data_IF_432700814155
#
_entry.id   IF_432700814155
#
_cell.length_a   1.000
_cell.length_b   1.000
_cell.length_c   1.000
_cell.angle_alpha   90.00
_cell.angle_beta   90.00
_cell.angle_gamma   90.00
#
_symmetry.space_group_name_H-M   'P 1'
#
loop_
_entity.id
_entity.type
_entity.pdbx_description
1 polymer ?
#
# COMPACT_ATOMS: atom_id res chain seq x y z
N UNK A 1 -7.63 8.79 10.01
CA UNK A 1 -8.44 8.23 9.42
C UNK A 1 -8.88 8.04 7.94
N UNK A 2 -8.60 8.99 7.50
CA UNK A 2 -9.33 10.19 6.37
C UNK A 2 -9.93 8.87 5.11
N UNK A 3 -8.99 8.01 4.50
CA UNK A 3 -9.57 7.33 3.66
C UNK A 3 -11.00 6.20 4.54
N UNK A 4 -10.85 6.05 5.96
CA UNK A 4 -12.10 5.52 6.44
C UNK A 4 -13.75 6.05 6.88
N UNK A 5 -13.41 7.76 6.92
CA UNK A 5 -14.09 9.15 7.14
C UNK A 5 -14.98 9.14 5.79
N UNK A 6 -13.90 8.89 4.93
CA UNK A 6 -14.56 9.53 3.35
C UNK A 6 -15.24 8.30 3.09
N UNK A 7 -14.93 7.12 3.26
CA UNK A 7 -15.70 6.03 3.17
C UNK A 7 -17.19 6.18 3.90
N UNK A 8 -17.26 6.25 4.91
CA UNK A 8 -18.31 6.65 5.66
C UNK A 8 -19.12 7.61 5.17
N UNK A 9 -18.54 8.91 4.79
CA UNK A 9 -19.45 9.88 3.99
C UNK A 9 -20.01 9.84 3.31
N UNK A 10 -19.31 8.66 1.62
CA UNK A 10 -19.87 7.80 0.65
C UNK A 10 -21.08 7.47 1.09
N UNK A 11 -20.95 6.92 2.01
CA UNK A 11 -21.82 5.71 1.83
C UNK A 11 -23.38 7.07 2.97
N UNK A 12 -23.19 7.24 3.66
CA UNK A 12 -24.31 8.41 4.36
C UNK A 12 -24.67 9.39 3.00
N UNK A 13 -23.85 9.57 2.11
CA UNK A 13 -24.35 10.33 1.16
C UNK A 13 -25.10 9.72 0.17
N UNK A 14 -24.85 8.25 0.16
CA UNK A 14 -25.54 7.68 -1.16
C UNK A 14 -26.78 7.24 -0.39
N UNK A 15 -26.99 6.95 0.98
CA UNK A 15 -28.22 6.56 1.54
C UNK A 15 -29.43 7.70 1.89
N UNK A 16 -28.41 9.14 2.40
CA UNK A 16 -29.60 10.10 2.60
C UNK A 16 -29.43 11.09 2.16
N UNK A 17 -28.38 11.64 1.12
CA UNK A 17 -28.07 12.12 0.41
C UNK A 17 -27.39 13.57 1.11
N UNK A 18 -26.72 14.42 -0.08
CA UNK A 18 -25.51 15.43 0.77
C UNK A 18 -26.57 16.42 1.60
N UNK A 19 -27.57 17.02 1.46
CA UNK A 19 -28.49 18.01 2.25
C UNK A 19 -28.77 17.55 3.68
N UNK A 20 -28.64 15.93 3.98
CA UNK A 20 -28.91 15.51 5.40
C UNK A 20 -27.72 15.27 5.73
N UNK A 21 -26.48 15.09 4.90
CA UNK A 21 -25.16 15.29 5.60
C UNK A 21 -25.13 16.08 6.15
N UNK A 22 -25.22 17.45 5.33
CA UNK A 22 -24.88 18.73 6.03
C UNK A 22 -25.69 19.08 6.82
N UNK A 23 -26.68 19.44 6.53
CA UNK A 23 -27.56 20.03 7.43
C UNK A 23 -28.60 19.37 7.97
N UNK A 24 -28.47 17.68 7.92
CA UNK A 24 -29.23 17.42 8.50
C UNK A 24 -29.19 17.05 10.40
N UNK A 25 -28.20 17.47 10.83
CA UNK A 25 -28.02 17.18 12.06
C UNK A 25 -27.52 15.90 12.75
N UNK A 26 -26.93 14.90 11.38
CA UNK A 26 -26.67 13.30 12.10
C UNK A 26 -25.66 13.33 12.64
N UNK A 27 -26.40 12.45 13.33
CA UNK A 27 -24.69 11.57 14.52
C UNK A 27 -24.69 10.11 14.03
N UNK A 28 -23.30 10.38 13.51
CA UNK A 28 -22.98 9.22 12.93
C UNK A 28 -21.85 8.49 13.71
N UNK A 29 -22.68 6.81 14.22
CA UNK A 29 -21.36 5.72 15.10
C UNK A 29 -21.10 4.69 14.08
N UNK A 30 -19.61 4.91 13.73
CA UNK A 30 -18.60 3.71 12.98
C UNK A 30 -18.34 2.52 13.86
N UNK A 31 -17.69 1.77 12.96
CA UNK A 31 -17.28 0.57 13.13
C UNK A 31 -15.47 0.70 13.77
N UNK A 32 -14.97 1.87 13.57
CA UNK A 32 -13.72 2.20 13.13
C UNK A 32 -13.22 2.07 14.71
N UNK A 33 -12.11 1.21 15.10
CA UNK A 33 -11.42 1.09 16.48
C UNK A 33 -10.09 1.91 16.10
N UNK A 34 -10.09 3.10 16.81
CA UNK A 34 -8.89 3.75 16.91
C UNK A 34 -7.85 3.64 16.60
N UNK A 35 -7.25 2.64 17.65
CA UNK A 35 -6.31 1.94 17.89
C UNK A 35 -6.16 1.00 16.78
N UNK A 36 -6.63 -0.15 16.53
CA UNK A 36 -6.38 -0.57 15.30
C UNK A 36 -6.09 -0.48 14.07
N UNK A 37 -6.95 0.80 13.65
CA UNK A 37 -6.34 2.32 12.86
C UNK A 37 -4.94 2.88 12.91
N UNK A 38 -4.57 2.91 13.95
CA UNK A 38 -3.24 3.56 14.28
C UNK A 38 -2.25 2.13 13.62
N UNK A 39 -2.38 1.26 14.01
CA UNK A 39 -1.69 0.16 13.87
C UNK A 39 -1.63 -0.29 12.32
N UNK A 40 -3.03 -0.17 11.81
CA UNK A 40 -2.94 -0.87 10.66
C UNK A 40 -1.99 0.23 9.67
N UNK A 41 -2.46 1.26 9.54
CA UNK A 41 -1.53 2.21 9.21
C UNK A 41 -0.21 2.53 9.38
N UNK A 42 0.24 2.02 10.44
CA UNK A 42 2.09 2.30 11.09
C UNK A 42 2.22 0.58 10.22
N UNK A 43 1.76 -0.19 10.43
CA UNK A 43 1.75 -1.67 9.72
C UNK A 43 1.99 -1.56 7.83
N UNK A 44 0.97 -1.15 7.24
CA UNK A 44 0.72 -0.44 5.65
C UNK A 44 2.11 0.11 5.36
N UNK A 45 2.94 1.40 6.02
CA UNK A 45 3.35 2.11 5.56
C UNK A 45 4.72 1.95 5.91
N UNK A 46 5.46 0.94 6.88
CA UNK A 46 6.52 0.21 7.04
C UNK A 46 6.59 -0.62 5.86
N UNK A 47 5.71 -1.65 5.53
CA UNK A 47 5.68 -2.62 4.29
C UNK A 47 5.85 -1.66 3.24
N UNK A 48 5.09 -0.93 2.42
CA UNK A 48 5.74 -0.04 1.58
C UNK A 48 6.86 0.93 1.33
N UNK A 49 7.23 1.52 2.77
CA UNK A 49 8.38 1.80 2.95
C UNK A 49 9.82 0.88 2.51
N UNK A 50 9.36 -0.38 3.34
CA UNK A 50 10.68 -1.33 3.30
C UNK A 50 10.39 -1.74 1.91
N UNK A 51 9.40 -2.46 1.26
CA UNK A 51 9.32 -2.35 0.09
C UNK A 51 9.93 -1.33 -1.07
N UNK A 52 9.79 -0.21 -0.97
CA UNK A 52 10.41 0.77 -2.00
C UNK A 52 11.76 1.19 -1.73
N UNK A 53 12.35 1.22 -0.34
CA UNK A 53 13.76 1.51 -0.12
C UNK A 53 14.59 0.20 -0.53
N UNK A 54 13.98 -0.75 -0.86
CA UNK A 54 14.56 -2.19 -1.38
C UNK A 54 14.73 -2.15 -2.81
N UNK A 55 13.89 -0.97 -3.66
CA UNK A 55 14.36 -0.48 -4.90
C UNK A 55 15.07 0.68 -5.27
N UNK A 56 15.72 0.88 -4.61
CA UNK A 56 16.47 2.04 -4.43
C UNK A 56 16.03 3.54 -4.60
N UNK A 57 17.09 4.53 -4.52
CA UNK A 57 16.66 6.25 -4.04
C UNK A 57 16.28 6.36 -5.93
N UNK A 58 15.25 7.24 -6.07
CA UNK A 58 14.75 7.64 -7.16
C UNK A 58 15.40 9.11 -7.23
N UNK A 59 16.27 9.89 -6.11
CA UNK A 59 16.27 11.06 -6.73
C UNK A 59 15.24 12.30 -5.49
N UNK A 60 15.91 13.36 -5.16
CA UNK A 60 15.26 14.60 -4.30
C UNK A 60 13.58 14.53 -4.52
N UNK A 61 12.79 14.82 -3.73
CA UNK A 61 11.33 15.48 -3.70
C UNK A 61 11.24 16.61 -4.85
N UNK A 62 12.08 17.71 -4.44
CA UNK A 62 11.84 19.19 -5.36
C UNK A 62 13.57 19.63 -5.29
N UNK A 63 14.16 20.38 -6.28
CA UNK A 63 15.98 21.59 -6.14
C UNK A 63 15.27 22.25 -5.40
N UNK A 64 16.01 23.11 -4.66
CA UNK A 64 15.42 24.62 -4.27
C UNK A 64 16.89 25.62 -4.86
N UNK A 65 16.84 26.75 -4.98
CA UNK A 65 18.03 27.71 -4.76
C UNK A 65 18.37 27.72 -3.74
N UNK A 66 19.61 27.82 -2.79
CA UNK A 66 19.84 27.74 -1.79
C UNK A 66 20.68 28.68 -1.40
N UNK A 67 21.58 30.09 -2.32
CA UNK A 67 22.44 31.23 -2.40
C UNK A 67 22.05 32.07 -1.95
N UNK A 68 20.47 32.26 -1.36
CA UNK A 68 19.93 33.19 -0.60
C UNK A 68 19.22 32.49 0.95
N UNK A 69 18.20 32.75 1.13
CA UNK A 69 17.97 32.64 2.79
C UNK A 69 17.13 31.17 2.14
N UNK A 70 17.56 29.80 2.35
CA UNK A 70 17.28 28.55 1.92
C UNK A 70 15.75 28.47 2.82
N UNK A 71 16.02 29.11 4.16
CA UNK A 71 14.68 28.54 5.01
C UNK A 71 12.95 29.67 4.21
N UNK A 72 13.42 30.28 3.78
CA UNK A 72 12.19 30.92 2.92
C UNK A 72 12.01 30.21 2.15
N UNK A 73 13.16 29.86 0.76
CA UNK A 73 12.79 29.02 -0.36
C UNK A 73 11.94 27.32 0.35
N UNK A 74 12.54 27.15 1.04
CA UNK A 74 11.75 25.67 1.80
C UNK A 74 10.89 25.65 2.53
N UNK A 75 10.40 26.98 3.01
CA UNK A 75 8.81 27.00 3.88
C UNK A 75 8.22 27.28 2.24
N UNK A 76 8.36 27.56 1.07
CA UNK A 76 7.18 27.39 0.41
C UNK A 76 7.37 26.25 -0.47
N UNK A 77 7.92 25.27 0.06
CA UNK A 77 7.44 24.02 -0.25
C UNK A 77 6.31 23.13 0.48
N UNK A 78 5.48 22.99 -0.57
CA UNK A 78 4.23 22.08 0.16
C UNK A 78 4.52 20.72 1.06
N UNK A 79 4.17 20.49 1.85
CA UNK A 79 4.57 19.38 2.51
C UNK A 79 3.13 18.54 2.91
N UNK A 80 3.10 17.11 2.93
CA UNK A 80 1.94 16.48 3.19
C UNK A 80 1.49 16.06 4.64
N UNK A 81 0.49 17.26 4.85
CA UNK A 81 -0.34 17.19 6.71
C UNK A 81 -0.66 15.74 7.48
N UNK A 82 -0.77 14.87 6.32
CA UNK A 82 -1.40 13.54 7.01
C UNK A 82 0.12 12.52 7.42
N UNK A 83 1.83 13.29 7.43
CA UNK A 83 2.54 12.67 7.11
C UNK A 83 3.30 13.53 8.52
N UNK A 84 2.64 13.86 9.46
CA UNK A 84 3.48 14.49 10.61
C UNK A 84 4.98 14.14 11.21
N UNK A 85 5.41 12.91 10.57
CA UNK A 85 6.33 12.11 11.39
C UNK A 85 7.55 12.49 10.04
N UNK A 86 6.95 12.88 8.91
CA UNK A 86 8.14 12.99 8.11
C UNK A 86 8.58 15.11 8.07
N UNK A 87 9.37 15.04 7.90
CA UNK A 87 10.19 16.79 7.85
C UNK A 87 10.50 16.73 6.39
N UNK A 88 10.19 17.77 5.89
CA UNK A 88 11.10 18.38 4.31
C UNK A 88 12.26 19.17 5.30
N UNK A 89 13.46 18.87 4.23
CA UNK A 89 14.65 19.38 4.90
C UNK A 89 15.18 19.76 3.37
N UNK A 90 16.51 20.45 3.26
CA UNK A 90 17.26 21.05 2.15
C UNK A 90 18.46 20.44 2.25
N UNK A 91 19.04 19.93 1.30
CA UNK A 91 20.58 20.09 1.52
C UNK A 91 21.39 20.92 1.39
N UNK A 92 22.58 21.33 2.65
CA UNK A 92 23.25 22.52 2.67
C UNK A 92 24.83 22.42 1.93
N UNK A 93 25.15 21.14 2.92
CA UNK A 93 26.58 20.18 2.69
C UNK A 93 26.42 19.08 2.40
N UNK A 94 27.61 18.39 1.38
CA UNK A 94 27.90 17.00 1.04
C UNK A 94 29.76 17.28 1.64
N UNK A 95 29.62 16.30 2.66
CA UNK A 95 30.65 16.12 3.57
C UNK A 95 31.28 14.55 3.71
N UNK A 96 32.72 14.11 3.75
CA UNK A 96 32.48 12.31 4.02
C UNK A 96 31.96 11.83 5.40
N UNK A 97 31.85 12.96 5.96
CA UNK A 97 30.55 12.47 7.54
C UNK A 97 29.65 12.56 7.70
N UNK A 98 28.76 12.82 6.17
CA UNK A 98 27.30 12.80 6.03
C UNK A 98 27.18 14.12 5.66
N UNK A 99 25.61 14.31 5.21
CA UNK A 99 25.21 15.69 4.64
C UNK A 99 24.77 16.36 5.86
N UNK A 100 24.70 18.01 5.52
CA UNK A 100 23.83 18.74 5.96
C UNK A 100 22.97 19.37 6.16
N UNK A 101 21.78 19.39 6.40
CA UNK A 101 20.27 19.47 6.32
C UNK A 101 20.12 21.18 6.78
N UNK A 102 19.31 21.92 6.34
CA UNK A 102 18.55 22.72 7.19
C UNK A 102 17.05 22.37 6.94
N UNK A 103 15.97 22.22 7.82
CA UNK A 103 14.96 21.63 7.69
C UNK A 103 14.17 23.03 7.63
N UNK A 104 12.58 22.60 7.12
CA UNK A 104 11.77 23.25 6.64
C UNK A 104 11.45 24.03 8.22
N UNK A 105 11.55 25.35 8.34
CA UNK A 105 10.71 26.29 9.24
C UNK A 105 9.45 26.35 9.70
N UNK A 106 9.07 26.59 10.66
CA UNK A 106 7.54 26.39 11.34
C UNK A 106 6.99 27.69 10.56
N UNK A 107 5.89 27.86 10.74
CA UNK A 107 4.51 29.06 10.55
C UNK A 107 4.30 29.58 12.04
N UNK A 108 4.24 30.71 11.85
CA UNK A 108 3.73 31.68 13.46
C UNK A 108 1.70 31.29 12.86
N UNK A 109 1.52 31.67 14.09
CA UNK A 109 -0.21 32.06 13.84
C UNK A 109 -0.88 33.15 12.83
N UNK A 110 0.52 33.64 12.49
CA UNK A 110 0.34 35.02 11.58
C UNK A 110 0.63 34.38 9.99
N UNK A 111 0.80 33.13 9.87
CA UNK A 111 1.38 32.55 8.82
C UNK A 111 2.80 33.02 8.36
N UNK A 112 3.36 33.92 9.09
CA UNK A 112 5.01 34.52 8.68
C UNK A 112 5.90 33.11 9.13
N UNK A 113 6.72 33.35 8.02
CA UNK A 113 8.04 31.86 8.77
C UNK A 113 8.35 32.28 9.78
N UNK A 114 8.71 31.19 10.54
CA UNK A 114 9.80 31.13 12.11
C UNK A 114 11.35 31.67 11.31
N UNK A 115 11.93 32.60 12.40
CA UNK A 115 13.19 33.20 11.48
C UNK A 115 14.15 31.84 11.83
N UNK A 116 14.11 30.68 12.99
CA UNK A 116 15.01 29.90 13.47
C UNK A 116 15.37 29.13 11.64
N UNK A 117 16.60 28.63 11.87
CA UNK A 117 16.70 27.65 11.10
C UNK A 117 17.60 26.83 11.33
N UNK A 118 16.57 25.93 12.08
CA UNK A 118 17.68 24.65 12.30
C UNK A 118 18.20 23.68 11.35
N UNK A 119 19.15 23.25 11.75
CA UNK A 119 20.34 22.79 10.64
C UNK A 119 20.62 21.17 11.82
N UNK A 120 20.65 20.17 11.15
CA UNK A 120 20.53 18.80 11.30
C UNK A 120 21.96 18.02 10.48
N UNK A 121 22.84 17.07 10.81
CA UNK A 121 23.51 15.97 10.28
C UNK A 121 22.86 14.59 10.21
N UNK A 122 22.62 14.93 8.66
CA UNK A 122 22.19 13.11 8.21
C UNK A 122 23.34 12.25 8.17
N UNK A 123 23.79 11.32 9.12
CA UNK A 123 25.06 10.72 8.92
C UNK A 123 24.42 9.05 8.03
N UNK A 124 25.63 8.65 7.39
CA UNK A 124 25.66 8.18 6.42
C UNK A 124 24.81 6.46 6.90
N UNK A 125 24.10 6.21 7.54
CA UNK A 125 23.84 5.19 8.28
C UNK A 125 22.17 5.57 8.34
N UNK A 126 21.71 6.75 8.21
CA UNK A 126 20.35 7.20 8.09
C UNK A 126 20.53 6.99 6.51
N UNK A 127 20.90 7.14 5.70
CA UNK A 127 20.85 7.01 4.30
C UNK A 127 21.80 6.57 3.45
N UNK A 128 21.85 4.85 3.96
CA UNK A 128 22.81 4.14 3.44
C UNK A 128 21.91 2.90 2.41
N UNK A 129 20.84 3.20 2.60
CA UNK A 129 19.93 2.62 1.77
C UNK A 129 19.86 2.72 0.37
N UNK A 130 19.62 4.64 0.20
CA UNK A 130 19.50 5.47 -0.97
C UNK A 130 21.41 5.86 -1.54
N UNK A 131 22.36 4.59 -1.35
CA UNK A 131 23.54 4.33 -2.13
C UNK A 131 23.22 3.39 -3.15
N UNK A 132 21.77 2.81 -3.37
CA UNK A 132 21.52 1.91 -4.77
C UNK A 132 20.17 3.08 -5.11
N UNK A 133 20.84 3.51 -6.35
CA UNK A 133 20.38 4.19 -7.05
C UNK A 133 19.10 3.81 -8.12
N UNK A 134 17.73 4.00 -8.11
CA UNK A 134 16.97 3.27 -9.56
C UNK A 134 17.11 4.68 -10.40
N UNK A 135 17.55 4.54 -11.62
CA UNK A 135 17.49 5.45 -12.93
C UNK A 135 17.11 4.38 -13.71
N UNK A 136 15.68 5.24 -14.65
CA UNK A 136 15.40 4.13 -16.07
C UNK A 136 15.34 2.61 -15.50
N UNK A 137 14.42 2.47 -14.03
CA UNK A 137 14.26 0.96 -13.93
C UNK A 137 15.84 -0.09 -13.52
N UNK A 138 16.77 1.00 -13.77
CA UNK A 138 17.87 0.27 -13.17
C UNK A 138 18.76 0.11 -11.97
N UNK A 139 19.05 -0.50 -11.24
CA UNK A 139 19.41 -0.10 -9.89
C UNK A 139 21.21 -0.14 -10.43
N UNK A 140 21.63 1.33 -9.74
CA UNK A 140 22.98 1.07 -9.30
C UNK A 140 23.48 1.73 -8.57
N UNK A 141 25.06 1.01 -7.98
CA UNK A 141 25.63 1.26 -7.20
C UNK A 141 25.92 3.23 -7.16
N UNK A 142 25.73 3.94 -6.17
CA UNK A 142 26.26 5.29 -5.95
C UNK A 142 27.73 4.76 -5.36
N UNK A 143 29.20 6.12 -6.06
CA UNK A 143 30.39 5.82 -5.32
C UNK A 143 30.55 6.90 -4.43
N UNK A 144 29.88 8.22 -4.46
CA UNK A 144 30.12 8.93 -3.55
C UNK A 144 28.72 9.38 -3.10
N UNK A 145 28.66 10.15 -1.70
CA UNK A 145 27.50 11.01 -1.62
C UNK A 145 26.74 12.10 -2.51
N UNK A 146 27.84 12.44 -3.15
CA UNK A 146 27.56 13.86 -4.39
C UNK A 146 26.62 13.09 -5.33
N UNK A 147 26.88 11.71 -5.73
CA UNK A 147 25.98 10.97 -6.52
C UNK A 147 24.54 10.80 -6.52
N UNK A 148 24.07 10.62 -4.85
CA UNK A 148 23.06 10.63 -4.04
C UNK A 148 22.20 11.81 -4.28
N UNK A 149 23.27 12.62 -3.36
CA UNK A 149 22.63 14.27 -2.88
C UNK A 149 23.55 15.50 -3.99
N UNK A 150 22.81 16.64 -4.12
CA UNK A 150 23.30 18.22 -4.38
C UNK A 150 22.85 18.98 -3.63
N UNK A 151 23.62 20.01 -3.15
CA UNK A 151 23.03 21.11 -2.33
C UNK A 151 21.81 21.78 -3.20
N UNK A 152 20.90 21.98 -2.42
CA UNK A 152 19.93 22.16 -2.87
C UNK A 152 18.27 21.03 -2.96
N UNK A 153 19.24 20.13 -2.62
CA UNK A 153 18.24 19.16 -2.66
C UNK A 153 16.88 19.13 -1.97
N UNK A 154 15.92 18.93 -1.92
CA UNK A 154 14.40 18.76 -1.07
C UNK A 154 14.52 17.60 -0.74
N UNK A 155 14.84 16.83 0.47
CA UNK A 155 14.67 15.93 0.95
C UNK A 155 13.32 15.65 2.15
N UNK A 156 13.28 14.39 2.68
CA UNK A 156 12.14 13.85 3.48
C UNK A 156 12.66 13.20 4.31
N UNK A 157 13.26 13.62 5.79
CA UNK A 157 13.54 13.07 6.41
C UNK A 157 12.89 12.60 7.98
N UNK A 158 12.93 11.57 8.59
CA UNK A 158 12.44 11.23 10.00
C UNK A 158 12.83 11.30 10.75
N UNK A 159 12.80 11.55 12.28
CA UNK A 159 13.33 11.67 13.55
C UNK A 159 13.29 9.98 13.87
N UNK A 160 14.26 8.97 14.01
CA UNK A 160 14.35 8.12 14.95
C UNK A 160 14.23 7.28 16.47
N UNK A 161 13.12 7.03 17.09
CA UNK A 161 12.73 6.74 18.33
C UNK A 161 14.87 6.45 19.05
N UNK A 162 15.76 5.97 18.38
CA UNK A 162 17.08 5.47 18.97
C UNK A 162 17.64 7.00 18.60
N UNK A 163 17.43 8.27 18.33
CA UNK A 163 18.35 9.24 17.71
C UNK A 163 18.77 9.46 16.36
N UNK A 164 18.68 10.63 15.94
CA UNK A 164 19.77 10.74 14.40
C UNK A 164 18.09 10.72 13.79
N UNK A 165 18.26 10.74 12.46
CA UNK A 165 17.53 10.98 11.24
C UNK A 165 17.91 10.31 10.57
N UNK A 166 16.42 9.74 9.39
CA UNK A 166 16.59 8.83 8.93
C UNK A 166 16.31 9.32 6.97
N UNK A 167 17.01 9.23 6.63
CA UNK A 167 16.06 9.61 4.73
C UNK A 167 14.71 8.97 4.35
N UNK A 168 14.02 9.49 4.18
CA UNK A 168 12.45 9.14 3.24
C UNK A 168 12.92 9.52 2.04
N UNK A 169 11.50 8.20 0.90
CA UNK A 169 11.20 8.77 0.06
C UNK A 169 9.83 8.37 -0.14
N UNK A 170 8.99 9.23 -0.64
CA UNK A 170 7.60 8.39 -1.23
C UNK A 170 7.55 7.06 -1.61
N UNK A 171 6.77 5.97 -1.76
CA UNK A 171 6.74 4.95 -1.95
C UNK A 171 6.74 5.20 -3.35
N UNK A 172 7.10 4.57 -4.72
CA UNK A 172 6.41 4.51 -6.04
C UNK A 172 5.06 3.24 -5.86
N UNK A 173 5.46 2.43 -5.20
CA UNK A 173 4.64 1.30 -5.19
C UNK A 173 3.04 1.74 -4.20
N UNK A 174 1.51 1.68 -4.35
CA UNK A 174 0.68 1.75 -3.14
C UNK A 174 0.37 0.80 -2.63
N UNK A 175 -0.60 0.82 -1.98
CA UNK A 175 -1.11 -0.56 -1.52
C UNK A 175 -2.56 -0.42 -0.22
N UNK A 176 -3.44 -1.29 0.03
CA UNK A 176 -4.05 -0.74 1.25
C UNK A 176 -4.11 -2.14 2.40
N UNK A 177 -4.80 -1.48 3.20
CA UNK A 177 -5.03 -2.68 4.35
C UNK A 177 -6.61 -2.49 5.01
N UNK A 178 -7.08 -3.41 5.56
CA UNK A 178 -8.59 -4.03 5.96
C UNK A 178 -8.55 -4.81 6.87
N UNK A 179 -8.88 -4.10 8.22
CA UNK A 179 -8.83 -5.05 9.31
C UNK A 179 -10.45 -5.26 9.93
N UNK A 180 -10.87 -6.51 9.65
CA UNK A 180 -12.30 -6.65 9.66
C UNK A 180 -12.46 -7.67 10.78
N UNK A 181 -13.86 -8.05 11.45
CA UNK A 181 -14.03 -8.67 12.61
C UNK A 181 -14.69 -9.81 12.02
N UNK A 182 -14.28 -10.79 11.78
CA UNK A 182 -14.35 -12.24 11.20
C UNK A 182 -16.11 -12.57 11.63
N UNK A 183 -16.10 -12.74 13.01
CA UNK A 183 -17.54 -12.95 13.13
C UNK A 183 -18.85 -12.38 12.93
N UNK A 184 -18.25 -10.92 12.22
CA UNK A 184 -19.67 -9.81 12.49
C UNK A 184 -19.38 -9.33 10.89
N UNK A 185 -18.44 -9.10 10.38
CA UNK A 185 -18.26 -8.50 9.21
C UNK A 185 -17.88 -7.28 9.43
N UNK A 186 -17.67 -6.79 10.46
CA UNK A 186 -17.61 -5.17 10.79
C UNK A 186 -15.82 -4.74 10.23
N UNK A 187 -15.75 -3.58 9.85
CA UNK A 187 -14.38 -2.82 9.18
C UNK A 187 -14.17 -2.19 10.65
N UNK A 188 -13.21 -2.58 11.36
CA UNK A 188 -12.46 -2.18 12.05
C UNK A 188 -11.32 -0.86 12.02
N UNK A 189 -10.87 -1.10 10.46
CA UNK A 189 -9.82 -0.29 10.50
C UNK A 189 -9.84 -0.42 8.47
N UNK A 190 -9.40 0.51 8.04
CA UNK A 190 -9.01 0.93 6.71
C UNK A 190 -8.00 1.56 6.47
N UNK A 191 -7.18 1.49 5.43
CA UNK A 191 -5.92 1.93 5.38
C UNK A 191 -5.87 1.86 3.63
N UNK A 192 -6.76 2.81 2.78
CA UNK A 192 -6.59 3.11 1.18
C UNK A 192 -5.54 3.52 0.29
N UNK A 193 -4.08 3.50 1.42
CA UNK A 193 -2.94 4.09 0.45
C UNK A 193 -1.99 4.69 1.34
N UNK A 194 -1.01 5.28 0.92
CA UNK A 194 0.37 6.05 1.39
C UNK A 194 -0.19 7.28 2.50
N UNK A 195 -0.58 7.86 1.49
CA UNK A 195 -0.98 9.64 1.77
C UNK A 195 -2.14 9.64 1.52
N UNK A 196 -3.27 10.39 2.36
CA UNK A 196 -4.58 10.48 1.18
C UNK A 196 -3.98 12.00 0.69
N UNK A 197 -3.27 12.78 1.27
CA UNK A 197 -2.75 14.66 0.91
C UNK A 197 -2.65 14.08 -0.63
N UNK A 198 -1.43 12.81 -0.74
CA UNK A 198 -0.93 12.77 -1.87
C UNK A 198 -2.28 12.27 -3.30
N UNK A 199 -3.07 11.34 -2.39
CA UNK A 199 -4.46 10.43 -3.60
C UNK A 199 -5.61 10.32 -2.84
N UNK A 200 -6.44 10.63 -2.96
CA UNK A 200 -7.81 10.28 -2.09
C UNK A 200 -8.21 9.48 -2.41
N UNK A 201 -7.37 8.40 -3.42
CA UNK A 201 -7.96 7.58 -3.86
C UNK A 201 -8.08 5.56 -2.95
N UNK A 202 -9.17 5.58 -2.87
CA UNK A 202 -9.33 4.65 -1.62
C UNK A 202 -8.87 3.27 -2.69
N UNK A 203 -7.81 2.20 -2.71
CA UNK A 203 -7.18 0.99 -2.77
C UNK A 203 -8.35 0.27 -2.26
N UNK A 204 -8.51 0.11 -0.89
CA UNK A 204 -8.78 -1.10 -0.42
C UNK A 204 -10.59 -1.07 -1.18
N UNK A 205 -11.05 0.07 -1.76
CA UNK A 205 -12.51 -0.22 -1.99
C UNK A 205 -12.79 0.02 -3.54
N UNK A 206 -11.91 1.31 -4.04
CA UNK A 206 -12.32 1.88 -5.37
C UNK A 206 -11.80 1.10 -6.17
N UNK A 207 -10.27 0.15 -6.02
CA UNK A 207 -9.04 -0.66 -6.93
C UNK A 207 -9.73 -1.40 -7.58
N UNK A 208 -10.11 -1.34 -8.85
CA UNK A 208 -9.94 -2.50 -9.64
C UNK A 208 -9.30 -3.44 -10.02
N UNK A 209 -9.04 -4.69 -9.02
CA UNK A 209 -7.78 -5.15 -9.57
C UNK A 209 -8.09 -6.88 -9.92
N UNK A 210 -7.67 -7.81 -10.53
CA UNK A 210 -7.33 -9.09 -10.48
C UNK A 210 -7.21 -9.88 -9.22
N UNK A 211 -7.95 -10.54 -8.59
CA UNK A 211 -8.00 -11.09 -7.40
C UNK A 211 -6.81 -12.45 -6.94
N UNK A 212 -6.65 -12.63 -8.39
CA UNK A 212 -5.52 -14.00 -8.47
C UNK A 212 -6.16 -14.97 -7.03
N UNK A 213 -5.13 -15.27 -6.22
CA UNK A 213 -5.50 -16.50 -5.28
C UNK A 213 -6.13 -16.27 -4.35
N UNK A 214 -6.27 -14.71 -3.99
CA UNK A 214 -7.39 -14.68 -3.56
C UNK A 214 -9.16 -14.72 -3.65
N UNK A 215 -9.05 -15.15 -5.13
CA UNK A 215 -10.75 -16.01 -5.48
C UNK A 215 -10.75 -17.40 -4.91
N UNK A 216 -9.68 -18.18 -4.47
CA UNK A 216 -9.67 -19.64 -4.45
C UNK A 216 -10.50 -19.55 -2.92
N UNK A 217 -10.50 -18.55 -2.30
CA UNK A 217 -11.88 -19.38 -1.08
C UNK A 217 -13.21 -19.44 -1.29
N UNK A 218 -13.45 -18.62 -2.23
CA UNK A 218 -15.18 -18.81 -2.91
C UNK A 218 -15.02 -20.12 -3.57
N UNK A 219 -13.94 -20.74 -4.39
CA UNK A 219 -14.26 -21.59 -4.93
C UNK A 219 -13.99 -22.89 -4.08
N UNK A 220 -13.40 -23.16 -2.97
CA UNK A 220 -13.13 -24.37 -2.36
C UNK A 220 -14.96 -23.74 -1.16
N UNK A 221 -15.15 -22.67 -0.67
CA UNK A 221 -16.53 -22.75 -0.26
C UNK A 221 -17.61 -23.53 -0.94
N UNK A 222 -17.88 -22.75 -2.22
CA UNK A 222 -18.04 -23.63 -3.28
C UNK A 222 -18.46 -25.23 -2.95
N UNK A 223 -17.35 -25.54 -2.55
CA UNK A 223 -16.87 -27.06 -3.03
C UNK A 223 -17.27 -27.70 -1.31
N UNK A 224 -17.09 -27.37 -0.46
CA UNK A 224 -17.78 -27.52 1.15
C UNK A 224 -18.73 -27.54 1.36
N UNK A 225 -19.98 -26.32 0.43
CA UNK A 225 -21.03 -26.88 0.67
C UNK A 225 -21.97 -27.69 -0.39
N UNK A 226 -21.39 -28.15 -0.97
CA UNK A 226 -21.22 -29.34 -1.69
C UNK A 226 -20.97 -30.04 -2.20
N UNK A 227 -20.98 -30.86 -0.68
CA UNK A 227 -20.18 -32.17 -0.32
C UNK A 227 -19.14 -32.55 -0.35
N UNK A 228 -18.20 -31.71 -0.48
CA UNK A 228 -16.53 -31.61 -0.08
C UNK A 228 -16.15 -31.60 0.99
N UNK A 229 -15.15 -32.31 1.61
CA UNK A 229 -14.59 -31.80 2.95
C UNK A 229 -13.23 -31.46 2.96
N UNK A 230 -13.09 -30.88 4.16
CA UNK A 230 -11.56 -30.55 3.98
C UNK A 230 -10.60 -31.49 3.59
N UNK A 231 -10.93 -33.00 4.16
CA UNK A 231 -10.30 -34.10 3.70
C UNK A 231 -10.23 -34.72 2.50
N UNK A 232 -11.10 -34.33 1.42
CA UNK A 232 -11.81 -34.82 0.41
C UNK A 232 -10.43 -34.35 -0.30
N UNK A 233 -9.88 -35.43 -1.33
CA UNK A 233 -8.94 -35.53 -2.35
C UNK A 233 -9.33 -35.07 -3.31
N UNK A 234 -8.22 -34.19 -4.34
CA UNK A 234 -8.43 -33.61 -5.34
C UNK A 234 -6.56 -33.92 -6.27
N UNK A 235 -6.68 -34.17 -7.16
CA UNK A 235 -5.48 -34.36 -8.03
C UNK A 235 -4.86 -33.18 -8.39
N UNK A 236 -3.90 -32.83 -8.09
CA UNK A 236 -2.60 -31.85 -8.53
C UNK A 236 -1.78 -32.36 -9.56
N UNK A 237 -2.37 -32.41 -10.61
CA UNK A 237 -1.62 -32.81 -11.77
C UNK A 237 -2.10 -32.01 -13.15
N UNK A 238 -1.01 -31.80 -14.08
CA UNK A 238 -1.84 -31.24 -15.51
C UNK A 238 -3.32 -30.93 -15.89
N UNK A 239 -3.42 -30.49 -16.06
CA UNK A 239 -4.89 -30.13 -16.50
C UNK A 239 -5.11 -29.04 -17.96
N UNK A 240 -5.36 -29.56 -18.98
CA UNK A 240 -5.80 -28.64 -20.30
C UNK A 240 -7.37 -28.44 -20.02
N UNK A 241 -7.45 -27.42 -20.33
CA UNK A 241 -9.01 -26.67 -20.62
C UNK A 241 -8.92 -25.96 -21.65
N UNK A 242 -10.09 -26.22 -22.60
CA UNK A 242 -10.53 -25.94 -23.97
C UNK A 242 -11.19 -24.83 -23.58
N UNK A 243 -10.88 -23.44 -23.87
CA UNK A 243 -11.68 -22.33 -23.35
C UNK A 243 -12.34 -22.00 -24.64
N UNK A 244 -12.45 -22.65 -25.70
CA UNK A 244 -13.64 -22.84 -26.93
C UNK A 244 -13.40 -21.35 -27.81
N UNK A 245 -13.53 -21.12 -29.09
CA UNK A 245 -13.05 -20.29 -30.05
C UNK A 245 -12.15 -20.05 -30.26
N UNK A 246 -11.51 -18.92 -30.17
CA UNK A 246 -10.23 -18.13 -30.40
C UNK A 246 -9.16 -18.02 -29.03
N UNK A 247 -9.42 -18.50 -28.31
CA UNK A 247 -9.36 -18.83 -27.02
C UNK A 247 -7.82 -20.06 -26.65
N UNK A 248 -8.64 -20.93 -27.62
CA UNK A 248 -7.53 -21.97 -27.51
C UNK A 248 -7.59 -22.62 -26.66
N UNK A 249 -6.91 -23.88 -25.86
CA UNK A 249 -6.25 -24.48 -24.98
C UNK A 249 -5.52 -24.09 -24.19
N UNK A 250 -6.31 -23.78 -22.88
CA UNK A 250 -4.98 -23.33 -21.54
C UNK A 250 -4.92 -24.49 -20.69
N UNK A 251 -3.42 -23.77 -20.25
CA UNK A 251 -2.85 -25.09 -19.44
C UNK A 251 -2.73 -24.37 -18.32
N UNK A 252 -2.81 -24.37 -17.23
CA UNK A 252 -2.32 -23.74 -16.10
C UNK A 252 -1.27 -24.37 -15.25
N UNK A 253 -0.42 -23.90 -14.42
CA UNK A 253 0.41 -24.45 -14.11
C UNK A 253 0.54 -23.71 -12.45
N UNK A 254 0.70 -24.55 -11.09
CA UNK A 254 1.44 -24.16 -9.76
C UNK A 254 2.34 -23.37 -10.13
N UNK A 255 2.62 -22.20 -8.72
CA UNK A 255 3.34 -21.47 -8.88
C UNK A 255 4.76 -21.64 -9.01
N UNK A 256 4.45 -23.09 -8.12
CA UNK A 256 6.25 -24.20 -8.01
C UNK A 256 6.68 -24.50 -9.21
N UNK A 257 5.84 -24.83 -10.01
CA UNK A 257 5.98 -25.40 -11.59
C UNK A 257 5.70 -26.86 -11.00
N UNK A 258 5.49 -27.42 -10.03
CA UNK A 258 5.72 -28.38 -9.52
C UNK A 258 4.29 -28.97 -9.22
N UNK A 259 3.61 -30.21 -9.63
CA UNK A 259 2.49 -31.31 -9.21
C UNK A 259 2.75 -31.88 -8.55
N UNK A 260 1.65 -31.99 -7.41
CA UNK A 260 2.17 -32.33 -6.27
C UNK A 260 1.16 -33.68 -6.14
N UNK A 261 0.81 -34.14 -6.90
CA UNK A 261 -0.01 -35.28 -7.00
C UNK A 261 -1.27 -35.34 -6.21
N UNK A 262 -2.31 -36.71 -5.80
CA UNK A 262 -3.67 -36.51 -5.04
C UNK A 262 -3.19 -35.84 -3.75
N UNK A 263 -4.03 -34.71 -3.53
CA UNK A 263 -3.83 -34.00 -2.33
C UNK A 263 -5.15 -33.56 -1.89
N UNK A 264 -5.44 -33.43 -0.48
CA UNK A 264 -6.36 -32.77 0.38
C UNK A 264 -6.73 -31.27 -0.08
N UNK A 265 -8.23 -31.24 -0.12
CA UNK A 265 -8.35 -29.66 -0.29
C UNK A 265 -7.87 -28.53 1.19
N UNK A 266 -7.51 -29.22 2.32
CA UNK A 266 -6.94 -28.11 2.80
C UNK A 266 -5.36 -28.39 2.66
N UNK A 267 -4.51 -29.16 2.17
CA UNK A 267 -3.45 -29.03 1.52
C UNK A 267 -3.45 -27.91 0.40
N UNK A 268 -4.45 -28.16 -0.39
CA UNK A 268 -4.58 -27.38 -1.61
C UNK A 268 -4.88 -25.94 -1.36
N UNK A 269 -5.84 -25.47 -0.68
CA UNK A 269 -5.71 -24.38 0.06
C UNK A 269 -4.76 -23.60 0.64
N UNK A 270 -4.32 -24.30 1.66
CA UNK A 270 -2.78 -23.83 2.43
C UNK A 270 -1.34 -23.62 1.64
N UNK A 271 -1.49 -24.06 1.00
CA UNK A 271 -0.32 -23.87 -0.34
C UNK A 271 -0.57 -23.18 -1.88
N UNK A 272 -1.70 -23.12 -1.47
CA UNK A 272 -2.55 -22.32 -2.85
C UNK A 272 -2.38 -23.10 -3.97
N UNK A 273 -2.91 -24.37 -4.24
CA UNK A 273 -2.21 -25.16 -5.46
C UNK A 273 -3.63 -24.55 -6.24
N UNK A 274 -3.04 -24.09 -8.07
CA UNK A 274 -3.48 -23.63 -8.69
C UNK A 274 -4.76 -24.80 -9.61
N UNK A 275 -3.50 -26.24 -9.91
CA UNK A 275 -4.35 -26.92 -10.69
C UNK A 275 -5.49 -27.92 -10.26
N UNK A 276 -5.54 -28.07 -8.79
CA UNK A 276 -6.34 -28.35 -7.76
C UNK A 276 -7.72 -27.54 -7.99
N UNK A 277 -7.81 -26.45 -7.88
CA UNK A 277 -8.32 -24.78 -8.08
C UNK A 277 -9.46 -25.26 -9.34
N UNK A 278 -8.51 -25.40 -10.55
CA UNK A 278 -8.87 -25.29 -11.73
C UNK A 278 -9.97 -26.79 -11.83
N UNK A 279 -9.68 -27.97 -11.23
CA UNK A 279 -9.91 -29.34 -11.47
C UNK A 279 -11.03 -28.79 -10.58
N UNK A 280 -11.09 -28.63 -9.25
CA UNK A 280 -12.48 -28.60 -8.44
C UNK A 280 -13.69 -27.40 -8.91
N UNK A 281 -12.90 -26.27 -9.40
CA UNK A 281 -13.84 -25.53 -10.67
C UNK A 281 -14.92 -26.10 -11.68
N UNK A 282 -14.10 -26.48 -12.36
CA UNK A 282 -14.61 -28.02 -13.60
C UNK A 282 -15.26 -29.29 -13.25
N UNK A 283 -14.95 -29.43 -12.21
CA UNK A 283 -16.14 -30.48 -11.36
C UNK A 283 -17.33 -30.27 -10.78
N UNK A 284 -17.06 -28.84 -10.50
CA UNK A 284 -18.53 -28.58 -9.78
C UNK A 284 -19.05 -27.96 -10.77
N UNK A 285 -18.41 -27.12 -12.07
CA UNK A 285 -18.82 -26.28 -13.07
C UNK A 285 -18.97 -24.82 -12.48
N UNK A 286 -18.33 -24.18 -13.77
CA UNK A 286 -17.99 -22.92 -13.69
C UNK A 286 -18.83 -21.71 -13.30
N UNK A 287 -20.52 -22.37 -13.39
CA UNK A 287 -21.75 -21.74 -13.09
C UNK A 287 -21.87 -21.68 -11.81
N UNK A 288 -22.03 -22.73 -11.05
CA UNK A 288 -21.92 -22.68 -9.27
C UNK A 288 -20.71 -21.82 -8.93
N UNK A 289 -19.57 -21.91 -9.03
CA UNK A 289 -18.12 -20.79 -8.79
C UNK A 289 -19.04 -19.88 -9.24
N UNK A 290 -19.49 -19.09 -10.26
CA UNK A 290 -19.33 -17.65 -10.62
C UNK A 290 -21.53 -17.44 -9.43
N UNK A 291 -21.76 -18.56 -8.82
CA UNK A 291 -23.26 -18.19 -8.35
C UNK A 291 -22.69 -17.44 -6.67
N UNK A 292 -21.55 -18.59 -6.41
CA UNK A 292 -20.75 -18.35 -5.30
C UNK A 292 -20.57 -16.96 -4.73
N UNK A 293 -19.42 -16.66 -5.96
CA UNK A 293 -18.99 -15.20 -6.14
C UNK A 293 -19.78 -13.96 -6.22
N UNK A 294 -21.05 -14.28 -6.62
CA UNK A 294 -21.41 -13.21 -6.44
C UNK A 294 -22.60 -13.12 -5.39
N UNK A 295 -23.48 -14.44 -5.05
CA UNK A 295 -23.37 -14.40 -3.03
C UNK A 295 -22.34 -13.26 -2.25
N UNK A 296 -21.10 -14.10 -2.04
CA UNK A 296 -20.52 -12.97 -1.55
C UNK A 296 -19.59 -11.53 -2.01
N UNK A 297 -20.20 -11.61 -2.50
CA UNK A 297 -20.24 -9.75 -3.47
C UNK A 297 -19.02 -9.15 -3.97
N UNK A 298 -18.18 -10.31 -4.87
CA UNK A 298 -16.93 -9.90 -5.29
C UNK A 298 -17.27 -9.78 -7.05
N UNK A 299 -18.88 -9.89 -7.24
CA UNK A 299 -19.28 -9.32 -8.21
C UNK A 299 -20.44 -9.20 -8.61
N UNK A 300 -20.80 -8.42 -9.23
CA UNK A 300 -22.42 -7.71 -9.21
C UNK A 300 -22.91 -9.04 -10.13
N UNK A 301 -22.57 -9.24 -11.02
CA UNK A 301 -22.93 -10.33 -12.45
C UNK A 301 -21.43 -11.20 -13.16
N UNK A 302 -21.66 -12.35 -12.58
CA UNK A 302 -20.40 -13.33 -13.74
C UNK A 302 -20.89 -13.72 -15.15
#
# INVERSE_FOLDING_TARGET
>A
AEYFTEEVRRDIVARYGEEALYEGGLSVRTTLDPKLQVMARAALHRGLIKFDEQQGYRGPYKTIDVSGDWGKALGDVENYYDLPEWKLATVLDITEEGIALGMQPGREASGALVEDREQIKLTPEGFKWAMTLRIEDKRTKAKSFGDVFKVGDVVFVEKLEEGGWRLRQFPAVSGALVAMDPHTGRVLAMVGGFSYAQSEFNRATQAMRQPGSSFKPFVYAAALDNGYTPASVVLDAPIKVDQGGSLGIWEPKNYSGKPAGPSTLRGGIEQSRNLMTVRLAKDMGMKLVAEYAERFGVYDKM
#
